data_IF_147772171694
#
_entry.id   IF_147772171694
#
_cell.length_a   1.000
_cell.length_b   1.000
_cell.length_c   1.000
_cell.angle_alpha   90.00
_cell.angle_beta   90.00
_cell.angle_gamma   90.00
#
_symmetry.space_group_name_H-M   'P 1'
#
loop_
_entity.id
_entity.type
_entity.pdbx_description
1 polymer ?
#
# COMPACT_ATOMS: atom_id res chain seq x y z
N UNK A 1 -14.12 -32.80 -32.88
CA UNK A 1 -15.33 -33.05 -33.58
C UNK A 1 -16.14 -33.38 -31.71
N UNK A 2 -16.75 -33.18 -31.09
CA UNK A 2 -17.99 -32.70 -31.35
C UNK A 2 -18.92 -33.98 -30.94
N UNK A 3 -20.19 -33.78 -30.16
CA UNK A 3 -20.89 -33.03 -29.13
C UNK A 3 -21.91 -34.12 -28.69
N UNK A 4 -22.38 -33.46 -27.27
CA UNK A 4 -23.23 -32.62 -26.51
C UNK A 4 -23.97 -33.59 -25.45
N UNK A 5 -23.89 -33.35 -24.31
CA UNK A 5 -25.05 -33.06 -23.39
C UNK A 5 -26.19 -34.54 -23.15
N UNK A 6 -26.53 -34.26 -21.69
CA UNK A 6 -27.48 -34.02 -20.83
C UNK A 6 -27.27 -34.77 -19.51
N UNK A 7 -27.64 -34.31 -18.30
CA UNK A 7 -28.05 -34.69 -17.31
C UNK A 7 -28.57 -33.70 -16.22
N UNK A 8 -29.47 -32.66 -16.58
CA UNK A 8 -30.70 -32.18 -15.36
C UNK A 8 -29.68 -31.27 -14.52
N UNK A 9 -29.85 -30.01 -13.86
CA UNK A 9 -31.22 -29.43 -14.31
C UNK A 9 -32.01 -29.09 -13.26
N UNK A 10 -31.98 -28.06 -11.83
CA UNK A 10 -32.43 -27.18 -11.34
C UNK A 10 -32.20 -26.29 -10.47
N UNK A 11 -32.44 -25.01 -10.50
CA UNK A 11 -31.57 -24.07 -9.59
C UNK A 11 -32.05 -24.13 -8.20
N UNK A 12 -31.07 -23.23 -7.27
CA UNK A 12 -31.81 -22.49 -6.57
C UNK A 12 -30.22 -21.32 -6.31
N UNK A 13 -30.74 -19.89 -6.34
CA UNK A 13 -30.17 -18.48 -5.66
C UNK A 13 -28.85 -17.96 -5.67
N UNK A 14 -28.84 -17.03 -6.45
CA UNK A 14 -27.71 -16.62 -6.14
C UNK A 14 -26.94 -15.87 -4.86
N UNK A 15 -25.98 -16.39 -4.80
CA UNK A 15 -24.61 -16.60 -3.77
C UNK A 15 -24.15 -15.28 -3.85
N UNK A 16 -24.04 -14.00 -3.28
CA UNK A 16 -23.38 -12.83 -3.69
C UNK A 16 -21.70 -13.14 -3.27
N UNK A 17 -21.03 -13.94 -3.22
CA UNK A 17 -19.40 -14.40 -2.95
C UNK A 17 -19.06 -14.78 -3.76
N UNK A 18 -18.62 -13.82 -5.09
CA UNK A 18 -17.71 -14.07 -6.45
C UNK A 18 -16.66 -13.21 -6.06
N UNK A 19 -15.70 -13.73 -5.38
CA UNK A 19 -14.60 -12.70 -5.11
C UNK A 19 -14.14 -12.99 -6.55
N UNK A 20 -13.99 -11.65 -6.91
CA UNK A 20 -13.49 -11.07 -8.38
C UNK A 20 -11.85 -11.59 -8.27
N UNK A 21 -11.50 -12.67 -8.40
CA UNK A 21 -10.46 -12.60 -8.90
C UNK A 21 -10.36 -12.06 -10.48
N UNK A 22 -9.85 -11.16 -10.94
CA UNK A 22 -9.65 -10.68 -11.72
C UNK A 22 -8.39 -11.52 -12.63
N UNK A 23 -9.04 -12.32 -13.46
CA UNK A 23 -7.45 -13.07 -14.43
C UNK A 23 -7.39 -12.06 -15.29
N UNK A 24 -6.00 -11.28 -14.96
CA UNK A 24 -5.66 -10.02 -15.86
C UNK A 24 -5.22 -10.83 -16.97
N UNK A 25 -5.25 -10.72 -18.26
CA UNK A 25 -4.92 -11.37 -19.47
C UNK A 25 -3.66 -10.56 -20.03
N UNK A 26 -2.77 -11.76 -19.84
CA UNK A 26 -1.63 -11.71 -20.00
C UNK A 26 -0.95 -10.95 -21.73
N UNK A 27 -0.55 -9.60 -22.02
CA UNK A 27 -0.69 -9.39 -22.82
C UNK A 27 1.18 -9.28 -23.82
N UNK A 28 0.66 -9.93 -24.77
CA UNK A 28 2.12 -10.43 -25.73
C UNK A 28 3.16 -9.83 -25.43
N UNK A 29 4.71 -10.17 -24.79
CA UNK A 29 5.63 -9.61 -24.74
C UNK A 29 5.88 -9.18 -23.40
N UNK A 30 4.89 -9.40 -22.20
CA UNK A 30 5.17 -9.19 -20.67
C UNK A 30 5.96 -9.93 -20.09
N UNK A 31 6.75 -9.59 -19.09
CA UNK A 31 7.85 -10.58 -18.82
C UNK A 31 6.87 -10.71 -17.47
N UNK A 32 7.32 -12.14 -17.31
CA UNK A 32 6.54 -12.77 -16.23
C UNK A 32 7.71 -13.69 -14.81
N UNK A 33 7.90 -13.71 -13.70
CA UNK A 33 8.30 -14.53 -13.11
C UNK A 33 7.63 -15.61 -12.57
N UNK A 34 8.17 -16.64 -12.67
CA UNK A 34 7.40 -17.92 -11.90
C UNK A 34 7.70 -18.15 -10.60
N UNK A 35 6.79 -18.15 -9.74
CA UNK A 35 7.37 -18.20 -8.28
C UNK A 35 7.02 -19.57 -7.90
N UNK A 36 6.22 -20.49 -8.96
CA UNK A 36 5.73 -21.94 -8.45
C UNK A 36 3.98 -22.05 -8.05
N UNK A 37 3.89 -23.49 -8.09
CA UNK A 37 2.50 -23.79 -7.75
C UNK A 37 1.48 -22.88 -9.13
N UNK A 38 1.62 -23.12 -9.92
CA UNK A 38 1.02 -21.98 -11.32
C UNK A 38 0.24 -20.55 -10.94
N UNK A 39 1.25 -19.52 -10.47
CA UNK A 39 1.70 -18.43 -10.21
C UNK A 39 2.81 -17.66 -10.75
N UNK A 40 2.10 -17.06 -11.29
CA UNK A 40 2.97 -15.71 -11.82
C UNK A 40 2.86 -14.78 -11.38
N UNK A 41 4.31 -13.42 -11.24
CA UNK A 41 4.12 -12.59 -10.78
C UNK A 41 4.63 -11.51 -12.41
N UNK A 42 3.97 -10.30 -12.62
CA UNK A 42 3.87 -10.13 -14.02
C UNK A 42 5.39 -8.60 -13.55
N UNK A 43 6.49 -8.35 -14.35
CA UNK A 43 7.14 -7.69 -13.67
C UNK A 43 7.28 -5.93 -14.69
N UNK A 44 6.72 -5.10 -13.92
CA UNK A 44 6.17 -3.58 -13.80
C UNK A 44 6.95 -2.83 -13.80
N UNK A 45 8.40 -2.96 -13.52
CA UNK A 45 9.47 -2.42 -13.96
C UNK A 45 10.62 -3.22 -14.35
N UNK A 46 10.67 -2.66 -15.55
CA UNK A 46 11.52 -2.74 -16.51
C UNK A 46 12.93 -1.97 -15.73
N UNK A 47 14.76 -2.78 -15.26
CA UNK A 47 15.00 -2.83 -14.75
C UNK A 47 17.05 -2.81 -16.33
N UNK A 48 17.68 -1.87 -16.14
CA UNK A 48 18.76 -1.45 -16.92
C UNK A 48 19.79 -2.69 -15.56
N UNK A 49 21.01 -3.05 -16.56
CA UNK A 49 21.52 -3.63 -15.84
C UNK A 49 22.65 -2.61 -14.50
N UNK A 50 22.24 -1.68 -14.97
CA UNK A 50 23.48 -0.11 -13.99
C UNK A 50 22.26 -0.50 -12.76
N UNK A 51 21.09 -0.63 -13.03
CA UNK A 51 20.03 -0.47 -11.84
C UNK A 51 20.18 -1.71 -11.65
N UNK A 52 19.73 -3.00 -11.39
CA UNK A 52 20.27 -4.63 -11.10
C UNK A 52 21.34 -4.20 -9.68
N UNK A 53 22.86 -4.27 -10.69
CA UNK A 53 23.64 -3.85 -9.81
C UNK A 53 23.72 -3.06 -8.84
N UNK A 54 23.01 -1.78 -9.20
CA UNK A 54 23.17 -0.63 -7.92
C UNK A 54 22.15 -0.84 -6.76
N UNK A 55 20.97 -1.82 -7.41
CA UNK A 55 20.05 -2.20 -6.16
C UNK A 55 20.42 -3.62 -5.73
N UNK A 56 21.31 -4.12 -5.97
CA UNK A 56 22.27 -5.44 -5.06
C UNK A 56 23.22 -4.57 -4.39
N UNK A 57 23.71 -3.80 -4.57
CA UNK A 57 24.79 -2.63 -4.06
C UNK A 57 24.12 -1.84 -2.90
N UNK A 58 22.93 -1.74 -3.15
CA UNK A 58 22.36 -0.67 -2.28
C UNK A 58 22.65 -1.13 -1.20
N UNK A 59 22.76 0.30 -0.28
CA UNK A 59 23.04 0.43 1.28
C UNK A 59 21.70 1.19 1.91
N UNK A 60 21.35 1.90 1.43
CA UNK A 60 19.75 1.89 2.56
C UNK A 60 18.95 0.91 2.90
N UNK A 61 18.26 1.25 4.07
CA UNK A 61 17.51 0.54 5.12
C UNK A 61 16.62 0.04 4.25
N UNK A 62 16.24 -1.62 4.42
CA UNK A 62 14.86 -2.38 4.35
C UNK A 62 14.14 -1.82 5.74
N UNK A 63 12.60 -1.84 5.30
CA UNK A 63 11.54 -1.57 6.37
C UNK A 63 10.54 -2.69 5.87
N UNK A 64 9.99 -2.92 7.00
CA UNK A 64 8.26 -3.70 6.92
C UNK A 64 7.57 -3.07 7.15
N UNK A 65 6.46 -3.29 7.47
CA UNK A 65 5.38 -2.85 8.44
C UNK A 65 4.08 -2.50 7.35
N UNK A 66 2.92 -1.90 7.58
CA UNK A 66 1.85 -1.21 7.06
C UNK A 66 1.84 0.28 6.64
N UNK A 67 2.15 0.24 5.20
CA UNK A 67 2.15 1.75 4.45
C UNK A 67 0.39 2.09 4.67
N UNK A 68 0.25 3.60 5.44
CA UNK A 68 -0.94 3.86 5.26
C UNK A 68 -1.14 5.28 4.64
N UNK A 69 -2.56 5.82 4.41
CA UNK A 69 -2.66 6.91 3.97
C UNK A 69 -4.00 7.79 4.54
N UNK A 70 -3.35 8.99 4.39
CA UNK A 70 -4.85 9.90 4.86
C UNK A 70 -4.65 10.93 3.78
N UNK A 71 -5.84 11.95 3.78
CA UNK A 71 -6.02 12.74 2.78
C UNK A 71 -5.78 13.91 3.13
N UNK A 72 -5.39 15.07 2.01
CA UNK A 72 -4.39 16.08 2.93
C UNK A 72 -4.67 17.61 2.01
N UNK A 73 -4.85 18.63 2.73
CA UNK A 73 -4.70 20.03 1.64
C UNK A 73 -4.11 20.88 2.47
N UNK A 74 -3.31 21.72 1.81
CA UNK A 74 -2.39 23.07 1.95
C UNK A 74 -2.93 23.60 3.19
N UNK A 75 -4.40 23.73 2.46
CA UNK A 75 -5.22 24.65 3.76
C UNK A 75 -6.07 24.35 4.93
N UNK A 76 -5.42 23.94 5.65
CA UNK A 76 -6.76 23.04 6.76
C UNK A 76 -6.86 24.41 7.37
N UNK A 77 -8.14 25.21 7.35
CA UNK A 77 -8.25 25.86 7.84
C UNK A 77 -9.34 26.19 8.97
N UNK A 78 -10.06 24.53 9.26
CA UNK A 78 -10.32 24.33 10.13
C UNK A 78 -9.60 23.10 11.00
N UNK A 79 -9.79 23.73 12.32
CA UNK A 79 -9.21 22.52 13.67
C UNK A 79 -10.32 22.00 14.27
N UNK A 80 -11.80 22.08 13.61
CA UNK A 80 -12.79 21.44 14.74
C UNK A 80 -12.79 20.74 14.31
N UNK A 81 -12.41 19.60 15.48
CA UNK A 81 -12.52 18.32 15.88
C UNK A 81 -13.61 17.36 15.83
N UNK A 82 -15.09 18.07 15.50
CA UNK A 82 -16.39 17.80 15.24
C UNK A 82 -17.24 18.10 14.03
N UNK A 83 -15.70 18.29 12.60
CA UNK A 83 -15.89 18.30 11.91
C UNK A 83 -15.51 17.18 11.23
N UNK A 84 -16.45 16.55 10.43
CA UNK A 84 -16.32 15.34 9.95
C UNK A 84 -15.40 14.97 8.59
N UNK A 85 -15.44 16.68 7.55
CA UNK A 85 -14.52 16.82 6.32
C UNK A 85 -13.61 16.83 6.97
N UNK A 86 -12.95 17.78 8.44
CA UNK A 86 -11.78 17.98 8.44
C UNK A 86 -11.28 16.22 9.23
N UNK A 87 -11.81 15.96 9.93
CA UNK A 87 -11.64 14.53 10.33
C UNK A 87 -11.17 13.51 9.22
N UNK A 88 -12.11 13.37 8.27
CA UNK A 88 -11.31 12.14 7.49
C UNK A 88 -10.26 13.00 6.78
N UNK A 89 -9.89 14.09 6.48
CA UNK A 89 -8.18 14.64 6.20
C UNK A 89 -7.21 14.34 7.17
N UNK A 90 -7.25 14.57 8.37
CA UNK A 90 -6.33 14.48 9.06
C UNK A 90 -6.11 13.01 10.31
N UNK A 91 -7.48 12.71 10.71
CA UNK A 91 -7.70 11.82 11.96
C UNK A 91 -7.67 10.80 11.39
N UNK A 92 -8.71 10.12 10.47
CA UNK A 92 -8.84 9.25 9.77
C UNK A 92 -8.04 8.92 8.91
N UNK A 93 -7.90 7.56 8.70
CA UNK A 93 -6.63 7.27 7.86
C UNK A 93 -7.02 5.19 7.38
N UNK A 94 -6.17 5.19 6.26
CA UNK A 94 -6.58 3.51 5.85
C UNK A 94 -5.24 3.48 4.90
N UNK A 95 -5.63 1.86 4.68
CA UNK A 95 -4.40 1.25 4.33
C UNK A 95 -4.09 2.29 3.14
N UNK A 96 -3.17 2.08 2.91
CA UNK A 96 -2.47 2.81 1.33
C UNK A 96 -3.57 1.95 0.35
N UNK A 97 -3.13 0.70 0.50
CA UNK A 97 -3.94 -0.35 -1.07
C UNK A 97 -5.93 -0.18 -0.94
N UNK A 98 -6.24 0.21 0.11
CA UNK A 98 -7.61 0.42 0.18
C UNK A 98 -8.27 1.28 -0.41
N UNK A 99 -9.25 0.29 -1.38
CA UNK A 99 -9.61 1.15 -2.67
C UNK A 99 -10.80 2.36 -2.41
N UNK A 100 -10.98 3.45 -3.18
CA UNK A 100 -11.51 4.53 -2.39
C UNK A 100 -13.23 4.10 -2.33
N UNK A 101 -13.77 3.34 -3.04
CA UNK A 101 -15.41 3.05 -3.08
C UNK A 101 -15.69 2.20 -2.08
N UNK A 102 -14.41 1.94 -0.84
CA UNK A 102 -14.49 1.02 0.04
C UNK A 102 -14.80 1.93 1.33
N UNK A 103 -14.06 3.17 1.26
CA UNK A 103 -14.07 3.99 2.25
C UNK A 103 -15.05 4.93 2.53
N UNK A 104 -16.24 4.63 1.84
CA UNK A 104 -17.14 5.74 1.42
C UNK A 104 -17.46 7.26 1.59
N UNK A 105 -16.46 7.76 1.04
CA UNK A 105 -15.93 9.38 1.43
C UNK A 105 -16.67 10.28 0.25
N UNK A 106 -17.19 11.40 0.19
CA UNK A 106 -17.85 12.35 -0.27
C UNK A 106 -16.42 11.92 -1.61
N UNK A 107 -17.22 12.42 -3.05
CA UNK A 107 -16.67 12.22 -4.24
C UNK A 107 -15.57 13.16 -4.95
N UNK A 108 -15.47 14.27 -3.83
CA UNK A 108 -14.32 15.40 -3.98
C UNK A 108 -13.27 14.47 -3.12
N UNK A 109 -13.67 13.43 -2.43
CA UNK A 109 -11.74 12.79 -1.53
C UNK A 109 -11.22 12.66 -2.85
N UNK A 110 -11.49 12.43 -3.71
CA UNK A 110 -10.69 11.29 -4.64
C UNK A 110 -9.75 12.26 -5.59
N UNK A 111 -10.05 14.02 -5.32
CA UNK A 111 -9.25 15.30 -5.81
C UNK A 111 -8.20 15.45 -5.18
N UNK A 112 -8.51 15.56 -3.58
CA UNK A 112 -7.34 15.25 -2.94
C UNK A 112 -6.07 14.85 -2.83
N UNK A 113 -5.03 15.53 -2.24
CA UNK A 113 -3.91 15.01 -2.01
C UNK A 113 -3.53 13.91 -1.35
N UNK A 114 -3.03 12.80 -1.16
CA UNK A 114 -2.36 11.61 -0.18
C UNK A 114 -1.32 12.05 0.56
N UNK A 115 -1.22 11.76 1.04
CA UNK A 115 0.03 11.42 2.33
C UNK A 115 -0.12 10.20 2.76
N UNK A 116 1.10 9.46 2.42
CA UNK A 116 1.23 8.29 2.78
C UNK A 116 2.34 8.87 3.65
N UNK A 117 2.46 7.35 5.23
CA UNK A 117 2.95 7.59 6.30
C UNK A 117 3.49 6.21 7.11
N UNK A 118 4.19 5.52 7.32
CA UNK A 118 4.54 4.78 8.33
C UNK A 118 4.60 4.81 9.61
N UNK A 119 4.12 4.53 11.01
CA UNK A 119 4.57 3.80 11.94
C UNK A 119 5.92 3.77 12.45
N UNK A 120 6.69 4.65 13.20
CA UNK A 120 7.77 4.33 13.93
C UNK A 120 8.40 4.47 15.15
N UNK A 121 9.46 4.41 15.55
CA UNK A 121 9.63 4.31 16.92
C UNK A 121 8.91 3.48 18.07
N UNK A 122 8.53 4.17 19.00
CA UNK A 122 7.97 3.01 20.71
C UNK A 122 6.66 3.65 20.01
N UNK A 123 5.76 2.86 19.35
CA UNK A 123 4.29 3.10 19.03
C UNK A 123 3.49 2.43 20.46
N UNK A 124 3.87 2.22 21.64
CA UNK A 124 3.23 1.57 22.70
C UNK A 124 2.01 2.20 23.47
N UNK A 125 2.53 3.59 23.32
CA UNK A 125 1.21 4.91 23.75
C UNK A 125 0.22 5.11 22.71
N UNK A 126 0.09 4.68 21.75
CA UNK A 126 -0.78 4.52 20.64
C UNK A 126 -1.83 3.43 20.72
N UNK A 127 -3.21 3.63 20.94
CA UNK A 127 -3.83 2.77 20.77
C UNK A 127 -4.58 2.92 19.19
N UNK A 128 -4.13 1.77 18.49
CA UNK A 128 -5.23 1.91 16.98
C UNK A 128 -6.47 1.29 16.93
N UNK A 129 -7.59 1.83 16.94
CA UNK A 129 -8.82 2.00 16.72
C UNK A 129 -8.89 1.32 14.85
N UNK A 130 -9.95 0.62 14.60
CA UNK A 130 -10.42 0.29 13.72
C UNK A 130 -12.07 0.29 13.33
N UNK A 131 -12.62 0.21 12.29
CA UNK A 131 -14.14 0.17 12.16
C UNK A 131 -14.41 -0.05 10.94
N UNK A 132 -15.50 -0.55 10.31
CA UNK A 132 -15.88 -0.67 9.08
C UNK A 132 -16.58 0.67 8.76
N UNK A 133 -16.01 1.21 7.51
CA UNK A 133 -17.22 2.19 6.96
C UNK A 133 -18.01 1.98 6.50
N UNK A 134 -19.28 2.45 6.53
CA UNK A 134 -20.64 2.32 6.29
C UNK A 134 -20.64 2.70 4.78
N UNK A 135 -21.85 2.25 4.06
CA UNK A 135 -22.36 2.42 2.70
C UNK A 135 -22.85 4.13 2.87
N UNK A 136 -22.11 4.62 2.00
CA UNK A 136 -22.77 5.94 2.12
C UNK A 136 -22.08 6.35 0.69
N UNK A 137 -22.85 7.67 0.08
CA UNK A 137 -22.37 8.43 -1.46
C UNK A 137 -22.51 7.71 -2.59
N UNK A 138 -23.69 6.49 -2.50
CA UNK A 138 -23.76 5.75 -3.59
C UNK A 138 -22.47 4.66 -3.51
N UNK A 139 -21.47 4.54 -2.82
CA UNK A 139 -20.64 3.41 -2.56
C UNK A 139 -20.56 2.15 -1.70
N UNK A 140 -19.98 1.08 -2.01
CA UNK A 140 -20.64 -0.06 -1.20
C UNK A 140 -19.76 0.06 0.56
N UNK A 141 -18.71 0.98 0.68
CA UNK A 141 -18.30 0.87 1.92
C UNK A 141 -17.66 -0.52 2.12
N UNK A 142 -17.40 -0.93 3.27
CA UNK A 142 -16.68 -1.79 4.23
C UNK A 142 -15.47 -2.52 4.54
N UNK A 143 -14.39 -1.07 3.94
CA UNK A 143 -13.16 -0.47 4.00
C UNK A 143 -13.03 -0.08 5.73
N UNK A 144 -11.42 -0.57 6.28
CA UNK A 144 -10.98 -0.59 7.40
C UNK A 144 -10.65 1.20 7.40
N UNK A 145 -11.46 1.72 8.01
CA UNK A 145 -11.64 3.03 8.59
C UNK A 145 -10.96 2.85 10.06
N UNK A 146 -9.32 3.59 10.25
CA UNK A 146 -8.66 3.64 11.22
C UNK A 146 -8.75 4.88 12.22
N UNK A 147 -8.26 5.00 13.28
CA UNK A 147 -8.07 6.42 13.90
C UNK A 147 -6.91 5.83 15.09
N UNK A 148 -6.23 6.93 15.50
CA UNK A 148 -5.31 6.55 16.58
C UNK A 148 -5.84 7.33 18.03
N UNK A 149 -5.51 6.85 18.81
CA UNK A 149 -6.07 7.40 20.59
C UNK A 149 -4.74 7.15 21.28
N UNK A 150 -4.43 8.16 21.58
CA UNK A 150 -3.40 8.31 23.10
C UNK A 150 -3.83 8.89 24.85
N UNK A 151 -3.86 8.45 25.14
CA UNK A 151 -4.48 8.43 26.51
C UNK A 151 -6.09 8.86 26.80
N UNK A 152 -6.45 8.39 26.00
CA UNK A 152 -8.01 7.93 25.49
C UNK A 152 -8.60 9.44 24.92
N UNK A 153 -7.55 10.46 24.20
CA UNK A 153 -8.13 10.88 23.46
C UNK A 153 -7.17 10.84 21.39
N UNK A 154 -8.50 11.16 20.94
CA UNK A 154 -8.05 10.30 19.54
C UNK A 154 -7.08 11.78 19.33
N UNK A 155 -5.89 11.41 18.45
CA UNK A 155 -5.05 12.13 18.00
C UNK A 155 -4.96 11.85 16.37
N UNK A 156 -4.10 13.66 15.94
CA UNK A 156 -4.22 13.14 14.20
C UNK A 156 -2.82 12.70 13.45
N UNK A 157 -3.05 12.52 12.20
CA UNK A 157 -2.06 11.93 11.77
C UNK A 157 -0.41 13.02 11.71
N UNK A 158 -1.06 13.97 11.32
CA UNK A 158 0.02 15.47 11.49
C UNK A 158 0.71 15.57 13.17
N UNK A 159 -0.31 15.68 14.03
CA UNK A 159 0.54 15.46 15.78
C UNK A 159 1.39 14.11 15.80
N UNK A 160 0.91 13.25 15.63
CA UNK A 160 2.33 12.18 15.67
C UNK A 160 2.66 12.29 15.37
N UNK A 161 3.18 12.79 13.91
CA UNK A 161 4.39 12.72 13.27
C UNK A 161 5.24 13.97 13.70
N UNK A 162 4.13 14.96 14.66
CA UNK A 162 5.63 16.18 14.90
C UNK A 162 5.88 15.62 16.22
N UNK A 163 5.47 14.33 16.75
CA UNK A 163 5.91 13.12 18.20
C UNK A 163 6.89 12.71 17.62
N UNK A 164 7.06 12.38 16.39
CA UNK A 164 8.26 11.22 16.14
C UNK A 164 7.67 10.26 16.07
N UNK A 165 5.99 9.86 16.05
CA UNK A 165 5.26 8.59 15.88
C UNK A 165 5.24 8.14 14.81
N UNK A 166 5.02 9.07 13.88
CA UNK A 166 5.03 8.59 12.22
C UNK A 166 5.59 9.13 11.35
N UNK A 167 6.54 8.84 10.06
CA UNK A 167 7.18 9.42 9.20
C UNK A 167 6.13 9.13 8.17
N UNK A 168 5.86 10.45 7.12
CA UNK A 168 5.71 10.63 6.21
C UNK A 168 6.64 10.31 5.22
N UNK A 169 6.31 9.56 4.02
CA UNK A 169 7.00 8.82 2.89
C UNK A 169 6.45 9.19 1.26
N UNK A 170 7.20 9.19 0.06
CA UNK A 170 6.82 9.12 -1.02
C UNK A 170 7.33 8.50 -1.98
N UNK A 171 6.64 7.56 -2.70
CA UNK A 171 7.43 6.68 -3.21
C UNK A 171 8.35 7.29 -4.51
N UNK A 172 9.48 7.33 -4.84
CA UNK A 172 10.43 7.14 -5.50
C UNK A 172 10.24 6.50 -6.55
N UNK A 173 10.06 6.73 -7.88
CA UNK A 173 11.10 5.90 -9.21
C UNK A 173 12.39 5.65 -9.17
N UNK A 174 13.24 4.34 -9.58
CA UNK A 174 14.47 4.86 -9.74
C UNK A 174 15.15 4.85 -10.88
N UNK A 175 15.80 5.65 -11.50
CA UNK A 175 16.02 6.09 -13.17
C UNK A 175 17.57 5.95 -13.01
N UNK A 176 18.80 6.13 -13.93
CA UNK A 176 19.82 5.71 -14.62
C UNK A 176 20.20 7.13 -13.64
N UNK A 177 19.34 7.89 -13.72
CA UNK A 177 20.17 9.57 -13.41
C UNK A 177 19.56 9.75 -12.03
N UNK A 178 19.38 9.05 -10.80
CA UNK A 178 18.78 9.08 -9.47
C UNK A 178 19.56 7.93 -8.70
N UNK A 179 20.53 7.03 -8.96
CA UNK A 179 21.12 5.89 -8.54
C UNK A 179 21.44 6.02 -6.82
N UNK A 180 22.27 7.31 -7.31
CA UNK A 180 22.69 7.93 -5.56
C UNK A 180 21.92 7.69 -4.76
N UNK A 181 20.75 8.13 -5.07
CA UNK A 181 19.63 7.41 -3.91
C UNK A 181 19.67 6.35 -3.57
N UNK A 182 20.62 5.42 -4.04
CA UNK A 182 20.56 4.08 -3.06
C UNK A 182 21.61 3.94 -2.09
N UNK A 183 22.14 5.08 -1.59
CA UNK A 183 23.53 5.27 -0.77
C UNK A 183 22.71 6.54 0.47
N UNK A 184 21.89 6.94 0.23
CA UNK A 184 21.32 8.13 1.30
C UNK A 184 20.53 7.69 1.77
N UNK A 185 21.44 6.78 3.21
CA UNK A 185 20.39 5.93 4.05
C UNK A 185 19.54 6.21 4.94
N UNK A 186 19.71 7.84 5.32
CA UNK A 186 19.15 8.75 6.39
C UNK A 186 17.69 8.87 5.76
N UNK A 187 17.77 9.44 4.43
CA UNK A 187 16.36 9.99 3.43
C UNK A 187 15.62 9.03 2.94
N UNK A 188 16.47 7.61 2.22
CA UNK A 188 15.94 6.79 1.67
C UNK A 188 15.78 5.22 1.94
N UNK A 189 14.91 4.81 1.51
CA UNK A 189 14.71 3.34 2.19
C UNK A 189 13.96 2.33 1.19
N UNK A 190 14.38 1.42 1.45
CA UNK A 190 13.00 -0.17 0.79
C UNK A 190 11.81 -0.31 1.77
N UNK A 191 10.60 0.03 1.45
CA UNK A 191 9.48 -0.87 1.95
C UNK A 191 9.28 -1.99 1.16
N UNK A 192 8.99 -3.09 1.83
CA UNK A 192 8.52 -4.50 1.80
C UNK A 192 7.10 -4.52 1.58
N UNK A 193 6.54 -4.55 -0.05
CA UNK A 193 4.86 -4.86 0.12
C UNK A 193 4.31 -6.61 0.63
N UNK A 194 4.22 -6.57 1.90
CA UNK A 194 4.49 -8.12 2.87
C UNK A 194 3.31 -8.84 1.95
N UNK A 195 2.58 -8.09 0.73
CA UNK A 195 1.02 -8.79 0.40
C UNK A 195 1.65 -9.76 -1.12
N UNK A 196 2.75 -9.04 -1.10
CA UNK A 196 3.64 -9.62 -3.02
C UNK A 196 4.65 -10.49 -2.08
N UNK A 197 5.63 -9.57 -1.51
CA UNK A 197 7.28 -9.98 -1.07
C UNK A 197 7.21 -10.23 0.54
N UNK A 198 7.33 -11.84 0.83
CA UNK A 198 7.54 -11.86 2.20
C UNK A 198 9.63 -11.93 2.70
N UNK A 199 9.92 -10.75 3.73
CA UNK A 199 11.66 -10.89 3.72
C UNK A 199 11.84 -11.61 5.19
N UNK A 200 12.83 -12.35 5.16
CA UNK A 200 13.13 -13.81 6.55
C UNK A 200 14.33 -13.58 6.76
N UNK A 201 15.14 -13.69 7.40
CA UNK A 201 16.42 -14.53 7.27
C UNK A 201 16.97 -14.18 6.91
N UNK A 202 17.33 -12.62 6.16
CA UNK A 202 18.11 -12.12 5.15
C UNK A 202 17.87 -11.85 3.59
N UNK A 203 16.55 -13.08 2.85
CA UNK A 203 16.11 -12.77 1.73
C UNK A 203 15.03 -12.45 1.78
N UNK A 204 14.34 -12.44 -0.03
CA UNK A 204 13.13 -11.98 -0.46
C UNK A 204 12.30 -13.13 -0.72
N UNK A 205 11.47 -13.56 -0.47
CA UNK A 205 10.60 -15.11 -0.91
C UNK A 205 9.30 -14.47 -1.61
N UNK A 206 9.21 -15.11 -2.88
CA UNK A 206 8.20 -15.27 -3.44
C UNK A 206 7.00 -16.27 -3.14
N UNK A 207 6.06 -16.50 -2.45
CA UNK A 207 5.58 -17.76 -2.29
C UNK A 207 6.49 -18.74 -1.45
N UNK A 208 7.28 -18.61 -1.03
CA UNK A 208 8.85 -19.23 -0.40
C UNK A 208 9.18 -19.30 -1.24
N UNK A 209 9.42 -19.25 -2.48
CA UNK A 209 11.04 -19.11 -3.12
C UNK A 209 11.54 -18.49 -3.35
N UNK A 210 12.95 -18.26 -2.62
CA UNK A 210 13.98 -17.37 -2.37
C UNK A 210 14.13 -16.35 -3.90
N UNK A 211 14.02 -15.20 -3.84
CA UNK A 211 13.98 -14.06 -5.30
C UNK A 211 15.66 -12.87 -4.44
N UNK A 212 16.06 -12.62 -5.82
CA UNK A 212 16.85 -11.41 -5.77
C UNK A 212 15.93 -10.35 -5.12
N UNK A 213 17.18 -9.47 -5.10
CA UNK A 213 16.33 -7.97 -4.30
C UNK A 213 15.80 -7.46 -5.85
N UNK A 214 16.63 -7.10 -6.68
CA UNK A 214 16.05 -6.55 -7.87
C UNK A 214 14.50 -7.36 -8.43
N UNK A 215 14.69 -8.80 -8.32
CA UNK A 215 13.40 -9.10 -9.19
C UNK A 215 12.36 -8.74 -7.82
N UNK A 216 12.63 -8.60 -6.95
CA UNK A 216 11.85 -8.20 -5.90
C UNK A 216 10.84 -6.71 -6.12
N UNK A 217 12.05 -5.84 -6.44
CA UNK A 217 11.83 -4.63 -6.74
C UNK A 217 10.91 -4.40 -8.18
N UNK A 218 11.48 -5.44 -9.35
CA UNK A 218 10.83 -5.31 -10.53
C UNK A 218 9.26 -6.13 -10.67
N UNK A 219 9.52 -6.68 -9.56
CA UNK A 219 7.26 -6.87 -9.64
C UNK A 219 6.35 -6.29 -8.47
N UNK A 220 7.11 -4.93 -8.05
CA UNK A 220 6.15 -4.22 -6.99
C UNK A 220 6.15 -4.89 -5.77
N UNK A 221 6.93 -6.21 -5.14
CA UNK A 221 6.90 -6.22 -3.82
C UNK A 221 8.01 -5.59 -3.09
N UNK A 222 8.87 -4.84 -3.29
CA UNK A 222 9.49 -4.05 -2.75
C UNK A 222 9.46 -2.49 -3.58
N UNK A 223 9.59 -1.42 -2.45
CA UNK A 223 9.43 -0.19 -2.84
C UNK A 223 10.29 1.02 -3.00
N UNK A 224 10.70 1.90 -3.61
CA UNK A 224 11.63 3.21 -3.32
C UNK A 224 10.72 4.13 -2.74
N UNK A 225 10.76 4.15 -0.86
CA UNK A 225 10.72 5.76 -0.82
C UNK A 225 11.62 6.71 -0.16
N UNK A 226 10.87 7.89 -0.11
CA UNK A 226 12.21 8.95 0.38
C UNK A 226 11.02 9.47 1.69
N UNK A 227 11.92 9.94 2.71
CA UNK A 227 11.39 10.73 3.67
C UNK A 227 10.86 11.95 3.36
N UNK A 228 9.97 12.22 4.60
CA UNK A 228 9.19 13.74 3.77
C UNK A 228 9.30 14.33 5.13
N UNK A 229 9.45 15.78 5.34
CA UNK A 229 9.03 16.51 6.29
C UNK A 229 7.81 17.57 5.42
N UNK A 230 6.28 17.31 6.75
CA UNK A 230 5.55 18.23 6.31
C UNK A 230 5.84 20.10 6.83
N UNK A 231 5.82 20.55 5.64
CA UNK A 231 6.10 22.15 6.06
C UNK A 231 4.86 22.91 6.47
#
# INVERSE_FOLDING_TARGET
>A
MGLFNKLFGRGEKDDPSTELSETEQLKKGEIIIDAGDDQFFKVIRSLTDQQKESIEKSTILLRTGQLYMHYWTKNLENKNREDQEWQNKVMFFWKAEEQFLKKSLPPIFENFEHKYFLFVGDTSKITLKSSKALPWFGMPGLGEKHVCEMNGEQITIPELNKMGLVEYVEQVSLTNDNLDVLTKREDYFFWVDERITSFRNGNFYLKDKPVLIDIAYSIGGIHLFKKVILE
#
